data_IF_327111232868
#
_entry.id   IF_327111232868
#
_cell.length_a   1.000
_cell.length_b   1.000
_cell.length_c   1.000
_cell.angle_alpha   90.00
_cell.angle_beta   90.00
_cell.angle_gamma   90.00
#
_symmetry.space_group_name_H-M   'P 1'
#
loop_
_entity.id
_entity.type
_entity.pdbx_description
1 polymer ?
#
# COMPACT_ATOMS: atom_id res chain seq x y z
N UNK A 1 -9.27 10.63 -4.79
CA UNK A 1 -9.19 10.81 -6.59
C UNK A 1 -7.55 9.87 -6.25
N UNK A 2 -7.16 9.35 -7.04
CA UNK A 2 -5.30 8.81 -7.18
C UNK A 2 -5.11 7.97 -6.45
N UNK A 3 -5.96 6.86 -5.88
CA UNK A 3 -5.48 5.70 -5.11
C UNK A 3 -5.56 4.45 -6.27
N UNK A 4 -7.12 3.83 -6.14
CA UNK A 4 -6.94 2.25 -6.46
C UNK A 4 -7.00 2.02 -8.42
N UNK A 5 -7.35 3.06 -8.84
CA UNK A 5 -7.42 3.13 -10.30
C UNK A 5 -5.86 3.16 -10.67
N UNK A 6 -4.96 4.31 -10.22
CA UNK A 6 -3.84 4.84 -10.49
C UNK A 6 -2.93 3.58 -10.54
N UNK A 7 -3.09 2.72 -9.26
CA UNK A 7 -2.37 1.24 -9.09
C UNK A 7 -2.42 0.20 -10.03
N UNK A 8 -3.61 0.00 -10.57
CA UNK A 8 -4.22 -1.11 -10.99
C UNK A 8 -3.47 -0.44 -12.84
N UNK A 9 -3.78 0.94 -13.19
CA UNK A 9 -3.33 1.12 -14.83
C UNK A 9 -2.28 0.94 -14.49
N UNK A 10 -1.36 1.76 -13.10
CA UNK A 10 0.27 1.65 -13.84
C UNK A 10 0.91 0.17 -13.82
N UNK A 11 -0.01 -0.76 -13.36
CA UNK A 11 0.76 -1.98 -13.11
C UNK A 11 0.36 -2.50 -14.61
N UNK A 12 -0.93 -2.64 -14.87
CA UNK A 12 -1.05 -3.32 -16.28
C UNK A 12 -0.28 -2.41 -17.14
N UNK A 13 -0.49 -1.30 -17.41
CA UNK A 13 0.10 -0.82 -18.58
C UNK A 13 1.46 -1.10 -18.71
N UNK A 14 2.24 -1.08 -17.79
CA UNK A 14 3.62 -1.96 -17.25
C UNK A 14 4.14 -2.92 -18.32
N UNK A 15 2.80 -3.61 -18.38
CA UNK A 15 2.83 -5.21 -19.08
C UNK A 15 1.99 -5.15 -20.23
N UNK A 16 1.50 -4.01 -20.76
CA UNK A 16 0.99 -3.78 -21.91
C UNK A 16 -0.66 -4.19 -22.43
N UNK A 17 -1.18 -4.45 -20.57
CA UNK A 17 -2.56 -5.01 -20.29
C UNK A 17 -3.50 -3.73 -20.27
N UNK A 18 -4.79 -3.96 -20.65
CA UNK A 18 -5.52 -2.94 -20.94
C UNK A 18 -6.60 -3.57 -19.53
N UNK A 19 -6.83 -3.27 -18.14
CA UNK A 19 -7.59 -3.45 -17.46
C UNK A 19 -8.99 -2.40 -17.47
N UNK A 20 -10.26 -3.07 -17.69
CA UNK A 20 -11.45 -2.23 -17.62
C UNK A 20 -12.03 -2.52 -16.00
N UNK A 21 -12.90 -1.40 -15.74
CA UNK A 21 -13.85 -1.61 -14.29
C UNK A 21 -14.99 -1.17 -14.26
N UNK A 22 -15.81 -2.32 -14.54
CA UNK A 22 -17.53 -2.43 -15.28
C UNK A 22 -18.12 -1.77 -14.50
N UNK A 23 -18.00 -1.95 -13.33
CA UNK A 23 -19.11 -1.24 -12.40
C UNK A 23 -18.46 0.58 -11.98
N UNK A 24 -17.89 1.05 -13.18
CA UNK A 24 -17.61 2.13 -12.85
C UNK A 24 -18.31 2.98 -14.41
N UNK A 25 -18.83 2.03 -15.54
CA UNK A 25 -19.72 2.37 -16.09
C UNK A 25 -20.55 3.45 -16.27
N UNK A 26 -20.58 4.85 -16.85
CA UNK A 26 -21.60 5.68 -16.39
C UNK A 26 -23.01 5.64 -16.13
N UNK A 27 -23.34 4.35 -17.10
CA UNK A 27 -24.54 3.72 -17.10
C UNK A 27 -25.10 2.69 -15.94
N UNK A 28 -24.10 1.63 -15.37
CA UNK A 28 -24.22 1.57 -14.36
C UNK A 28 -24.21 2.28 -12.97
N UNK A 29 -23.53 3.40 -12.88
CA UNK A 29 -23.46 4.32 -12.08
C UNK A 29 -24.78 5.21 -12.25
N UNK A 30 -25.25 5.92 -12.67
CA UNK A 30 -26.60 6.20 -12.95
C UNK A 30 -27.77 5.24 -12.89
N UNK A 31 -27.75 4.22 -13.33
CA UNK A 31 -28.87 3.48 -12.66
C UNK A 31 -28.90 2.98 -11.17
N UNK A 32 -27.39 3.11 -10.48
CA UNK A 32 -27.42 2.79 -8.99
C UNK A 32 -27.98 3.80 -8.53
N UNK A 33 -27.89 5.25 -9.00
CA UNK A 33 -28.08 7.10 -8.10
C UNK A 33 -29.26 7.21 -8.13
N UNK A 34 -30.51 6.21 -9.52
CA UNK A 34 -31.80 6.06 -9.43
C UNK A 34 -32.32 5.26 -7.99
N UNK A 35 -31.67 3.99 -8.25
CA UNK A 35 -32.07 3.15 -6.82
C UNK A 35 -32.75 3.90 -5.55
N UNK A 36 -33.59 3.95 -5.29
CA UNK A 36 -34.13 3.81 -3.57
C UNK A 36 -32.80 3.48 -2.81
N UNK A 37 -32.89 3.80 -1.52
CA UNK A 37 -31.77 3.77 -0.95
C UNK A 37 -32.58 2.10 -0.22
N UNK A 38 -32.86 1.81 0.38
CA UNK A 38 -33.40 0.77 0.75
C UNK A 38 -32.80 -0.44 -0.29
N UNK A 39 -33.28 -0.50 -1.40
CA UNK A 39 -32.84 -1.65 -2.51
C UNK A 39 -31.41 -1.84 -2.19
N UNK A 40 -30.12 -0.42 -2.29
CA UNK A 40 -28.77 -0.51 -1.82
C UNK A 40 -28.76 -0.95 -0.65
N UNK A 41 -29.48 -0.88 0.58
CA UNK A 41 -28.46 -0.93 2.08
C UNK A 41 -29.70 -1.41 2.62
N UNK A 42 -31.30 -2.31 2.73
CA UNK A 42 -31.86 -3.06 2.80
C UNK A 42 -31.63 -4.02 3.84
N UNK A 43 -30.76 -4.71 3.06
CA UNK A 43 -29.90 -5.71 4.41
C UNK A 43 -28.39 -5.85 4.35
N UNK A 44 -28.34 -4.25 4.52
CA UNK A 44 -26.55 -4.10 4.79
C UNK A 44 -26.08 -3.68 3.30
N UNK A 45 -25.03 -3.41 3.18
CA UNK A 45 -24.21 -3.44 2.18
C UNK A 45 -24.10 -3.72 1.10
N UNK A 46 -24.18 -3.47 0.11
CA UNK A 46 -24.21 -3.63 -1.51
C UNK A 46 -25.39 -4.47 -1.33
N UNK A 47 -26.57 -4.54 -1.23
CA UNK A 47 -27.84 -5.63 -1.40
C UNK A 47 -28.13 -6.23 -2.57
N UNK A 48 -28.64 -5.28 -3.57
CA UNK A 48 -29.13 -5.52 -4.78
C UNK A 48 -28.14 -6.30 -5.58
N UNK A 49 -26.41 -5.75 -5.05
CA UNK A 49 -25.53 -6.38 -6.14
C UNK A 49 -25.10 -7.88 -5.89
N UNK A 50 -25.54 -8.04 -4.13
CA UNK A 50 -25.36 -9.22 -3.66
C UNK A 50 -26.88 -10.36 -4.21
N UNK A 51 -27.83 -9.98 -4.57
CA UNK A 51 -29.32 -10.54 -4.99
C UNK A 51 -28.69 -10.67 -6.03
N UNK A 52 -28.30 -10.33 -7.20
CA UNK A 52 -27.78 -9.99 -8.51
C UNK A 52 -26.66 -11.37 -8.55
N UNK A 53 -25.83 -11.22 -8.03
CA UNK A 53 -24.64 -11.79 -7.92
C UNK A 53 -24.81 -13.76 -7.48
N UNK A 54 -25.73 -13.97 -6.70
CA UNK A 54 -26.26 -14.77 -5.99
C UNK A 54 -26.89 -15.66 -7.21
N UNK A 55 -27.16 -15.14 -8.29
CA UNK A 55 -27.75 -16.01 -9.94
C UNK A 55 -27.19 -16.47 -10.41
N UNK A 56 -25.59 -16.34 -10.25
CA UNK A 56 -24.41 -16.43 -10.85
C UNK A 56 -23.19 -17.53 -10.09
N UNK A 57 -23.42 -17.16 -9.18
CA UNK A 57 -22.30 -17.83 -8.30
C UNK A 57 -22.51 -18.23 -6.66
N UNK A 58 -22.30 -19.05 -6.23
CA UNK A 58 -22.65 -19.51 -4.36
C UNK A 58 -22.47 -18.41 -3.49
N UNK A 59 -23.74 -17.95 -2.54
CA UNK A 59 -23.44 -17.14 -1.68
C UNK A 59 -22.29 -17.23 -0.60
N UNK A 60 -21.96 -18.03 -0.23
CA UNK A 60 -20.31 -18.93 0.29
C UNK A 60 -19.21 -17.66 0.12
N UNK A 61 -18.98 -17.63 -1.54
CA UNK A 61 -17.81 -16.57 -2.16
C UNK A 61 -17.85 -15.18 -1.85
N UNK A 62 -19.27 -14.44 -1.58
CA UNK A 62 -19.26 -13.09 -1.99
C UNK A 62 -19.73 -12.66 -0.34
N UNK A 63 -20.33 -13.33 0.70
CA UNK A 63 -20.64 -13.28 1.88
C UNK A 63 -20.27 -13.37 2.52
N UNK A 64 -18.83 -12.28 2.40
CA UNK A 64 -17.76 -12.55 3.46
C UNK A 64 -17.52 -10.92 4.22
N UNK A 65 -17.18 -10.99 5.10
CA UNK A 65 -17.08 -9.61 5.57
C UNK A 65 -16.17 -8.11 4.51
N UNK A 66 -16.34 -7.16 4.51
CA UNK A 66 -15.59 -6.59 3.59
C UNK A 66 -14.43 -6.28 4.12
N UNK A 67 -13.37 -6.73 2.64
CA UNK A 67 -11.90 -6.95 3.03
C UNK A 67 -11.40 -5.85 2.07
N UNK A 68 -10.21 -4.93 2.60
CA UNK A 68 -10.02 -3.84 2.06
C UNK A 68 -8.54 -4.68 0.92
N UNK A 69 -8.29 -3.33 -0.24
CA UNK A 69 -6.86 -4.03 -0.88
C UNK A 69 -5.76 -4.13 -0.35
N UNK A 70 -5.77 -4.60 1.45
CA UNK A 70 -4.51 -4.60 2.01
C UNK A 70 -3.47 -5.57 0.99
N UNK A 71 -2.34 -4.91 0.95
CA UNK A 71 -0.86 -5.53 0.50
C UNK A 71 -1.25 -6.40 2.23
N UNK A 72 -0.39 -7.93 2.04
CA UNK A 72 -0.10 -8.81 2.85
C UNK A 72 1.49 -8.57 3.57
N UNK A 73 1.13 -7.31 4.10
CA UNK A 73 2.76 -6.77 4.39
C UNK A 73 3.67 -7.75 5.00
N UNK A 74 2.75 -8.03 6.67
CA UNK A 74 3.53 -9.29 7.53
C UNK A 74 4.16 -10.43 6.80
N UNK A 75 3.23 -11.19 6.10
CA UNK A 75 3.68 -11.89 4.98
C UNK A 75 5.00 -11.49 4.50
N UNK A 76 5.17 -10.89 3.25
CA UNK A 76 6.04 -10.33 3.26
C UNK A 76 7.15 -9.70 3.52
N UNK A 77 7.26 -9.08 4.58
CA UNK A 77 8.34 -8.59 5.48
C UNK A 77 8.93 -9.83 6.01
N UNK A 78 7.55 -11.02 6.77
CA UNK A 78 8.61 -11.93 7.00
C UNK A 78 9.26 -12.86 6.26
N UNK A 79 8.88 -12.73 5.19
CA UNK A 79 8.86 -14.22 4.24
C UNK A 79 10.01 -13.04 3.01
N UNK A 80 8.81 -13.53 2.03
CA UNK A 80 9.83 -13.10 0.28
C UNK A 80 10.98 -11.81 0.40
N UNK A 81 10.38 -10.63 1.09
CA UNK A 81 11.18 -9.48 0.99
C UNK A 81 11.84 -9.44 2.26
N UNK A 82 11.69 -10.66 2.91
CA UNK A 82 12.59 -9.97 4.12
C UNK A 82 14.30 -9.62 4.15
N UNK A 83 15.17 -9.91 3.33
CA UNK A 83 16.40 -10.08 2.97
C UNK A 83 16.70 -8.46 2.14
N UNK A 84 15.67 -8.19 1.38
CA UNK A 84 15.64 -7.03 0.54
C UNK A 84 15.22 -6.15 1.17
N UNK A 85 14.49 -5.89 2.22
CA UNK A 85 14.04 -5.05 3.28
C UNK A 85 15.85 -5.12 4.15
N UNK A 86 16.12 -5.84 4.91
CA UNK A 86 17.53 -5.96 5.45
C UNK A 86 18.68 -5.17 4.48
N UNK A 87 18.67 -5.47 3.44
CA UNK A 87 19.86 -5.04 2.40
C UNK A 87 19.62 -3.56 2.17
N UNK A 88 18.07 -3.07 1.75
CA UNK A 88 17.88 -1.75 1.78
C UNK A 88 17.54 -0.87 2.71
N UNK A 89 17.79 -0.90 4.22
CA UNK A 89 18.30 -0.48 5.29
C UNK A 89 19.73 -0.23 5.75
N UNK A 90 20.47 -1.12 4.64
CA UNK A 90 22.42 -1.08 4.84
C UNK A 90 23.08 -0.45 3.89
N UNK A 91 22.03 -0.17 2.75
CA UNK A 91 22.48 0.65 1.55
C UNK A 91 23.63 1.85 2.12
N UNK A 92 24.41 2.25 1.36
CA UNK A 92 25.34 3.43 1.91
C UNK A 92 24.75 4.57 1.25
N UNK A 93 23.59 4.66 0.39
CA UNK A 93 23.10 5.97 0.00
C UNK A 93 21.80 6.26 0.92
N UNK A 94 21.60 5.27 2.16
CA UNK A 94 20.49 5.32 3.30
C UNK A 94 21.49 6.20 4.67
N UNK A 95 22.63 5.73 4.15
CA UNK A 95 23.59 6.36 5.41
C UNK A 95 24.19 8.02 5.01
N UNK A 96 24.41 8.09 3.86
CA UNK A 96 25.05 9.21 3.59
C UNK A 96 24.36 10.28 2.98
N UNK A 97 22.84 9.74 2.97
CA UNK A 97 21.19 10.82 2.84
C UNK A 97 21.57 11.75 4.48
N UNK A 98 21.37 10.73 5.38
CA UNK A 98 21.08 11.77 7.01
C UNK A 98 20.06 11.81 6.80
N UNK A 99 18.92 11.13 5.88
CA UNK A 99 17.58 11.17 5.90
C UNK A 99 17.23 9.88 6.99
N UNK A 100 17.96 9.31 6.87
CA UNK A 100 17.50 7.39 7.70
C UNK A 100 18.57 6.71 8.42
N UNK A 101 18.66 6.79 9.84
CA UNK A 101 19.79 6.22 10.56
C UNK A 101 19.62 4.81 10.57
N UNK A 102 20.82 4.41 9.72
CA UNK A 102 20.38 2.28 9.64
C UNK A 102 20.56 1.80 10.76
N UNK A 103 21.21 2.04 11.51
CA UNK A 103 20.95 1.59 13.31
C UNK A 103 19.71 1.35 13.57
N UNK A 104 19.15 2.86 13.79
CA UNK A 104 17.61 2.75 14.16
C UNK A 104 16.56 1.72 13.22
N UNK A 105 16.97 1.86 12.31
CA UNK A 105 16.04 0.83 11.62
C UNK A 105 16.38 -0.66 11.15
N UNK A 106 17.38 -1.19 11.52
CA UNK A 106 17.96 -2.69 11.59
C UNK A 106 17.57 -2.85 13.59
N UNK A 107 17.51 -2.22 13.98
CA UNK A 107 16.88 -1.95 15.55
C UNK A 107 15.15 -2.56 15.42
N UNK A 108 14.79 -1.79 14.71
CA UNK A 108 13.04 -2.04 14.49
C UNK A 108 12.73 -3.22 13.44
N UNK A 109 13.49 -3.75 12.78
CA UNK A 109 13.38 -4.48 12.05
C UNK A 109 13.19 -5.95 12.87
N UNK A 110 14.82 -6.28 13.33
CA UNK A 110 14.92 -7.39 14.63
C UNK A 110 13.97 -7.14 15.52
N UNK A 111 13.34 -6.44 15.99
CA UNK A 111 12.30 -5.89 17.21
C UNK A 111 10.87 -6.55 16.46
N UNK A 112 10.47 -6.35 14.64
CA UNK A 112 9.14 -7.08 14.29
C UNK A 112 9.67 -8.37 14.39
N UNK A 113 10.87 -8.88 14.12
CA UNK A 113 10.92 -10.30 14.01
C UNK A 113 10.67 -11.08 15.39
N UNK A 114 11.84 -10.16 16.36
CA UNK A 114 11.34 -10.44 17.31
C UNK A 114 9.95 -10.74 18.10
N UNK A 115 8.81 -10.41 17.25
CA UNK A 115 7.54 -10.76 18.09
C UNK A 115 6.51 -9.51 17.42
N UNK A 116 7.03 -8.47 17.82
CA UNK A 116 6.56 -6.95 17.58
C UNK A 116 5.93 -6.44 16.30
N UNK A 117 4.87 -7.16 15.84
CA UNK A 117 4.26 -7.56 14.36
C UNK A 117 3.62 -6.06 13.92
N UNK A 118 2.86 -5.32 15.08
CA UNK A 118 2.34 -4.07 14.92
C UNK A 118 3.07 -3.08 13.95
N UNK A 119 4.85 -3.25 13.79
CA UNK A 119 5.85 -2.39 13.15
C UNK A 119 5.35 -2.60 11.39
N UNK A 120 5.16 -3.82 11.43
CA UNK A 120 4.69 -3.73 9.76
C UNK A 120 4.60 -2.50 8.48
N UNK A 121 3.45 -2.02 9.17
CA UNK A 121 3.37 -0.67 8.75
C UNK A 121 4.40 0.36 8.25
N UNK A 122 4.76 0.42 9.59
CA UNK A 122 6.48 1.28 9.45
C UNK A 122 7.35 0.80 8.89
N UNK A 123 7.52 -0.47 9.22
CA UNK A 123 8.59 -0.75 8.29
C UNK A 123 8.25 -0.99 7.17
N UNK A 124 7.25 -1.54 6.98
CA UNK A 124 7.02 -0.88 4.95
C UNK A 124 7.38 0.49 4.03
N UNK A 125 6.87 1.24 5.14
CA UNK A 125 7.30 2.50 4.73
C UNK A 125 8.40 3.36 4.46
N UNK A 126 9.41 3.04 5.62
CA UNK A 126 10.81 3.18 6.17
C UNK A 126 11.54 1.92 4.79
N UNK A 127 10.72 0.91 4.16
CA UNK A 127 11.69 0.13 3.20
C UNK A 127 11.42 1.30 2.00
N UNK A 128 9.88 1.39 1.50
CA UNK A 128 9.42 2.41 0.59
C UNK A 128 10.61 3.70 0.42
N UNK A 129 10.75 4.79 1.62
CA UNK A 129 11.68 5.71 1.73
C UNK A 129 13.58 5.15 1.28
N UNK A 130 13.75 4.05 2.21
CA UNK A 130 14.95 3.89 1.79
C UNK A 130 15.08 3.50 0.29
N UNK A 131 14.24 2.95 -0.42
CA UNK A 131 14.27 2.34 -1.58
C UNK A 131 14.02 3.41 -2.46
N UNK A 132 13.32 4.37 -2.61
CA UNK A 132 13.02 6.10 -2.95
C UNK A 132 14.58 6.80 -2.95
N UNK A 133 15.03 6.80 -1.62
CA UNK A 133 16.78 7.52 -1.37
C UNK A 133 17.26 6.57 -2.33
N UNK A 134 17.42 5.50 -2.52
CA UNK A 134 18.87 4.79 -3.27
C UNK A 134 18.57 5.05 -4.55
N UNK A 135 17.06 5.04 -4.80
CA UNK A 135 17.39 5.40 -6.26
C UNK A 135 17.31 6.67 -6.67
N UNK A 136 17.04 7.95 -6.29
CA UNK A 136 17.17 9.29 -6.55
C UNK A 136 18.56 9.45 -6.12
N UNK A 137 19.33 8.96 -5.27
CA UNK A 137 20.88 9.16 -4.91
C UNK A 137 21.64 8.50 -6.01
N UNK A 138 21.29 7.19 -6.96
CA UNK A 138 21.77 7.01 -7.79
C UNK A 138 21.94 7.84 -9.46
N UNK A 139 20.29 8.22 -9.04
CA UNK A 139 20.17 9.36 -10.52
C UNK A 139 20.61 10.92 -10.46
N UNK A 140 21.00 10.82 -9.42
CA UNK A 140 21.63 12.24 -9.17
C UNK A 140 23.46 12.80 -9.57
N UNK A 141 23.93 11.61 -10.28
CA UNK A 141 25.40 11.61 -10.90
C UNK A 141 26.38 12.30 -10.07
N UNK A 142 25.90 13.34 -8.91
CA UNK A 142 26.82 14.05 -8.03
C UNK A 142 26.89 13.57 -6.68
N UNK A 143 26.05 12.75 -6.14
CA UNK A 143 25.91 12.23 -4.84
C UNK A 143 25.81 13.05 -3.47
N UNK A 144 24.80 13.75 -4.28
CA UNK A 144 24.18 15.18 -3.56
C UNK A 144 22.49 14.36 -3.24
N UNK A 145 22.50 13.74 -2.13
CA UNK A 145 21.10 13.98 -1.46
C UNK A 145 20.47 15.18 -1.01
N UNK A 146 19.40 15.60 -1.45
CA UNK A 146 18.79 16.57 -1.05
C UNK A 146 18.84 16.80 0.68
N UNK A 147 19.66 17.18 1.37
CA UNK A 147 19.80 16.90 2.65
C UNK A 147 18.65 17.58 3.53
N UNK A 148 17.45 17.21 4.41
CA UNK A 148 16.40 18.15 4.83
C UNK A 148 17.52 18.89 5.93
N UNK A 149 16.87 19.76 5.57
CA UNK A 149 16.99 21.17 7.14
C UNK A 149 16.76 20.46 8.51
N UNK A 150 17.85 20.19 9.07
CA UNK A 150 17.35 19.50 10.57
C UNK A 150 16.19 20.32 11.06
N UNK A 151 15.34 19.11 11.49
CA UNK A 151 14.46 19.40 11.63
C UNK A 151 14.07 19.92 13.64
N UNK A 152 14.52 21.16 13.59
CA UNK A 152 14.47 21.23 14.97
C UNK A 152 12.91 20.48 16.00
N UNK A 153 13.12 19.42 16.59
CA UNK A 153 12.34 19.31 17.49
C UNK A 153 12.02 19.92 19.01
N UNK A 154 10.82 20.67 18.98
CA UNK A 154 10.44 21.57 20.21
C UNK A 154 11.07 20.81 20.85
N UNK A 155 11.79 21.26 22.06
CA UNK A 155 12.21 20.36 23.10
C UNK A 155 11.35 20.52 24.46
N UNK A 156 11.19 19.23 24.66
CA UNK A 156 9.66 18.65 25.74
C UNK A 156 9.93 19.98 27.04
N UNK A 157 8.50 20.34 26.95
CA UNK A 157 8.26 21.58 28.36
C UNK A 157 8.04 20.74 29.54
#
# INVERSE_FOLDING_TARGET
>A
PDDLQVKMDRASMRVSLEVRSPLLDHRVARFGAELATRTKFGNGPKTILREALARFVPRRLFERPKHGFSVPMRTWLSGPLRDVVHEAFRQRSVVECGWLNSATLLRLERDYHAGRTELSAMLWLLFVLARFVDRTAAASGSGVCFKPKPVELPKAA
#
